data_IF_626440770953
#
_entry.id   IF_626440770953
#
_cell.length_a   1.000
_cell.length_b   1.000
_cell.length_c   1.000
_cell.angle_alpha   90.00
_cell.angle_beta   90.00
_cell.angle_gamma   90.00
#
_symmetry.space_group_name_H-M   'P 1'
#
loop_
_entity.id
_entity.type
_entity.pdbx_description
1 polymer ?
#
# COMPACT_ATOMS: atom_id res chain seq x y z
N UNK A 1 7.40 5.99 -47.25
CA UNK A 1 6.77 6.36 -45.98
C UNK A 1 6.88 5.71 -44.69
N UNK A 2 7.85 5.86 -43.69
CA UNK A 2 8.00 5.60 -42.12
C UNK A 2 6.87 6.42 -41.27
N UNK A 3 6.37 7.43 -41.24
CA UNK A 3 5.68 7.91 -40.99
C UNK A 3 4.68 7.72 -39.79
N UNK A 4 4.18 6.47 -40.39
CA UNK A 4 2.81 5.96 -40.10
C UNK A 4 2.81 4.98 -38.95
N UNK A 5 3.90 4.15 -38.66
CA UNK A 5 4.65 3.39 -37.32
C UNK A 5 4.65 4.18 -36.05
N UNK A 6 5.60 5.71 -36.99
CA UNK A 6 5.61 6.45 -35.74
C UNK A 6 4.51 7.23 -34.78
N UNK A 7 3.31 7.26 -35.65
CA UNK A 7 2.12 8.26 -35.18
C UNK A 7 1.35 6.89 -34.20
N UNK A 8 1.15 5.41 -34.87
CA UNK A 8 0.92 4.68 -33.97
C UNK A 8 1.82 3.98 -33.01
N UNK A 9 3.06 4.01 -32.35
CA UNK A 9 4.02 3.94 -31.52
C UNK A 9 3.24 5.51 -30.38
N UNK A 10 3.50 6.74 -30.66
CA UNK A 10 2.88 7.52 -30.12
C UNK A 10 1.65 7.80 -29.85
N UNK A 11 0.71 7.30 -30.34
CA UNK A 11 -0.76 7.08 -29.89
C UNK A 11 -1.03 5.73 -29.17
N UNK A 12 -0.02 4.85 -29.03
CA UNK A 12 -0.35 3.82 -27.93
C UNK A 12 0.57 4.20 -26.54
N UNK A 13 1.57 4.75 -26.60
CA UNK A 13 2.23 5.78 -25.52
C UNK A 13 0.98 6.94 -24.89
N UNK A 14 0.65 7.35 -25.52
CA UNK A 14 -0.37 8.35 -24.57
C UNK A 14 -1.83 7.25 -24.31
N UNK A 15 -1.72 6.44 -24.57
CA UNK A 15 -2.74 5.27 -24.04
C UNK A 15 -2.19 4.76 -22.79
N UNK A 16 -1.47 4.55 -23.30
CA UNK A 16 -0.49 4.11 -22.08
C UNK A 16 -0.10 4.79 -20.84
N UNK A 17 -0.11 5.86 -20.68
CA UNK A 17 0.40 7.32 -20.55
C UNK A 17 -0.85 7.31 -19.60
N UNK A 18 -2.40 7.70 -20.22
CA UNK A 18 -2.87 8.19 -19.67
C UNK A 18 -3.72 7.00 -19.06
N UNK A 19 -3.64 5.82 -19.31
CA UNK A 19 -3.93 4.59 -18.23
C UNK A 19 -3.05 4.49 -16.70
N UNK A 20 -1.75 4.25 -17.28
CA UNK A 20 -0.55 4.86 -15.93
C UNK A 20 -1.37 6.17 -15.07
N UNK A 21 -1.74 7.45 -15.69
CA UNK A 21 -2.21 8.38 -14.65
C UNK A 21 -3.39 8.23 -14.06
N UNK A 22 -4.72 7.51 -14.89
CA UNK A 22 -5.28 6.95 -14.29
C UNK A 22 -5.42 6.00 -12.99
N UNK A 23 -4.49 4.97 -13.37
CA UNK A 23 -3.91 3.72 -12.18
C UNK A 23 -3.53 4.62 -11.21
N UNK A 24 -2.42 5.67 -11.21
CA UNK A 24 -2.09 6.27 -10.34
C UNK A 24 -2.60 6.42 -8.61
N UNK A 25 -3.95 6.87 -8.69
CA UNK A 25 -4.62 6.12 -7.62
C UNK A 25 -4.59 5.31 -7.03
N UNK A 26 -4.62 4.01 -7.84
CA UNK A 26 -4.74 2.64 -7.42
C UNK A 26 -3.15 2.14 -7.01
N UNK A 27 -1.88 2.80 -7.43
CA UNK A 27 -0.69 2.63 -6.93
C UNK A 27 -0.46 3.54 -6.08
N UNK A 28 -1.25 3.87 -5.39
CA UNK A 28 -0.87 4.91 -4.07
C UNK A 28 -1.88 4.41 -3.13
N UNK A 29 -1.24 3.83 -1.76
CA UNK A 29 -1.76 3.17 -0.88
C UNK A 29 -2.08 4.68 0.58
N UNK A 30 -3.18 5.36 0.65
CA UNK A 30 -3.24 5.86 1.61
C UNK A 30 -2.82 5.03 3.38
N UNK A 31 -2.14 5.70 4.06
CA UNK A 31 -1.69 5.04 5.22
C UNK A 31 -3.36 4.22 6.14
N UNK A 32 -2.28 3.56 7.00
CA UNK A 32 -3.16 2.98 8.00
C UNK A 32 -2.62 2.55 9.11
N UNK A 33 -2.97 2.96 10.09
CA UNK A 33 -1.76 2.94 11.72
C UNK A 33 -2.63 2.15 12.08
N UNK A 34 -1.31 0.83 12.47
CA UNK A 34 -1.37 -0.81 13.12
C UNK A 34 -0.64 -0.28 13.98
N UNK A 35 -1.52 -0.68 15.07
CA UNK A 35 -0.67 -0.71 16.76
C UNK A 35 -0.81 -1.94 16.78
N UNK A 36 0.29 -2.54 17.45
CA UNK A 36 0.22 -4.01 17.95
C UNK A 36 1.16 -3.88 19.49
N UNK A 37 0.12 -4.85 20.61
CA UNK A 37 0.97 -5.18 21.37
C UNK A 37 0.62 -6.42 22.19
N UNK A 38 1.28 -6.71 22.87
CA UNK A 38 1.19 -8.41 23.74
C UNK A 38 1.15 -7.85 25.25
N UNK A 39 0.54 -8.83 25.84
CA UNK A 39 0.13 -8.69 27.33
C UNK A 39 1.01 -10.27 27.86
N UNK A 40 2.11 -10.42 29.14
CA UNK A 40 2.31 -11.04 29.32
C UNK A 40 1.68 -12.15 30.36
N UNK A 41 0.66 -11.23 31.29
CA UNK A 41 -0.29 -11.66 31.86
C UNK A 41 -1.31 -10.60 31.81
N UNK A 42 -2.69 -10.69 31.84
CA UNK A 42 -3.82 -10.12 32.10
C UNK A 42 -4.82 -10.29 33.56
N UNK A 43 -4.05 -10.25 34.53
CA UNK A 43 -4.51 -10.26 35.79
C UNK A 43 -5.34 -8.72 36.16
N UNK A 44 -6.63 -8.94 36.74
CA UNK A 44 -6.78 -7.94 36.78
C UNK A 44 -7.41 -6.93 35.65
N UNK A 45 -6.66 -7.32 34.64
CA UNK A 45 -7.47 -6.47 32.88
C UNK A 45 -8.62 -6.85 32.51
N UNK A 46 -9.39 -5.63 32.58
CA UNK A 46 -10.37 -5.75 31.97
C UNK A 46 -10.75 -5.46 29.77
N UNK A 47 -9.37 -4.86 29.61
CA UNK A 47 -9.31 -4.25 28.76
C UNK A 47 -8.17 -2.70 28.47
N UNK A 48 -8.89 -2.44 27.18
CA UNK A 48 -7.40 -1.57 26.80
C UNK A 48 -8.16 -0.24 25.67
N UNK A 49 -7.56 0.69 26.00
CA UNK A 49 -8.13 1.86 25.03
C UNK A 49 -6.95 2.35 24.33
N UNK A 50 -7.05 3.06 23.21
CA UNK A 50 -5.94 3.70 22.37
C UNK A 50 -5.79 4.86 22.13
N UNK A 51 -4.89 5.91 22.58
CA UNK A 51 -5.15 7.36 22.40
C UNK A 51 -4.08 7.13 21.16
N UNK A 52 -4.14 8.26 20.82
CA UNK A 52 -3.68 9.52 19.47
C UNK A 52 -3.39 10.70 19.70
N UNK A 53 -2.19 11.26 19.60
CA UNK A 53 -1.53 12.50 19.93
C UNK A 53 -0.74 12.50 18.00
N UNK A 54 -0.22 14.18 18.06
CA UNK A 54 0.16 14.34 17.00
C UNK A 54 1.54 15.30 17.35
N UNK A 55 1.42 15.27 18.21
CA UNK A 55 2.74 15.67 19.53
C UNK A 55 2.92 14.32 20.85
N UNK A 56 4.58 14.37 20.65
CA UNK A 56 4.85 13.20 21.82
C UNK A 56 4.42 13.40 23.37
N UNK A 57 4.47 14.75 23.29
CA UNK A 57 4.57 15.57 24.93
C UNK A 57 3.41 16.02 24.65
N UNK A 58 2.37 15.89 23.99
CA UNK A 58 0.99 17.05 22.98
C UNK A 58 -0.47 16.06 24.20
N UNK A 59 -1.77 16.75 23.92
CA UNK A 59 -3.05 16.07 24.13
C UNK A 59 -2.86 14.70 23.80
N UNK A 60 -3.31 13.66 23.95
CA UNK A 60 -3.74 12.78 23.44
C UNK A 60 -5.41 12.23 23.53
N UNK A 61 -6.07 12.28 22.46
CA UNK A 61 -7.30 11.99 22.10
C UNK A 61 -7.57 10.05 22.11
N UNK A 62 -8.58 10.47 22.68
CA UNK A 62 -8.96 8.45 22.68
C UNK A 62 -9.32 8.05 21.19
N UNK A 63 -9.06 7.09 20.18
CA UNK A 63 -9.34 6.60 18.81
C UNK A 63 -10.06 5.50 19.12
N UNK A 64 -10.19 3.97 20.28
CA UNK A 64 -10.98 3.74 20.22
C UNK A 64 -12.84 3.76 20.76
N UNK A 65 -13.49 3.36 20.02
CA UNK A 65 -14.42 3.82 20.36
C UNK A 65 -15.47 2.98 21.69
N UNK A 66 -15.08 1.73 21.59
CA UNK A 66 -15.22 0.70 22.36
C UNK A 66 -14.02 -0.16 23.21
N UNK A 67 -14.43 -0.41 24.68
CA UNK A 67 -13.19 -0.84 25.40
C UNK A 67 -12.55 -2.49 24.31
N UNK A 68 -11.56 -2.57 23.80
CA UNK A 68 -10.98 -3.54 23.44
C UNK A 68 -10.85 -4.45 24.88
N UNK A 69 -11.57 -5.67 24.55
CA UNK A 69 -11.93 -6.49 25.79
C UNK A 69 -10.64 -7.13 26.16
N UNK A 70 -9.64 -7.66 27.87
CA UNK A 70 -8.57 -8.41 27.35
C UNK A 70 -9.14 -10.28 27.34
N UNK A 71 -8.06 -10.95 26.73
CA UNK A 71 -8.52 -12.41 26.35
C UNK A 71 -9.34 -13.42 27.07
N UNK A 72 -9.46 -12.73 28.30
CA UNK A 72 -10.15 -13.52 29.56
C UNK A 72 -9.46 -14.62 30.21
N UNK A 73 -7.92 -15.17 29.80
CA UNK A 73 -6.94 -15.37 30.48
C UNK A 73 -5.95 -14.80 30.93
N UNK A 74 -6.58 -14.44 32.62
CA UNK A 74 -5.41 -13.82 33.44
C UNK A 74 -4.13 -14.34 33.19
N UNK A 75 -3.75 -15.20 33.29
CA UNK A 75 -2.44 -16.05 33.39
C UNK A 75 -1.52 -16.25 32.07
N UNK A 76 -1.96 -16.23 31.02
CA UNK A 76 -1.78 -16.17 29.69
C UNK A 76 -2.05 -14.96 28.82
N UNK A 77 -1.03 -13.88 29.18
CA UNK A 77 -1.45 -12.86 28.14
C UNK A 77 -1.71 -13.24 27.11
N UNK A 78 -2.27 -11.54 25.69
CA UNK A 78 -2.77 -11.87 24.60
C UNK A 78 -2.12 -10.83 23.62
N UNK A 79 -1.80 -11.26 22.50
CA UNK A 79 -1.60 -10.42 21.13
C UNK A 79 -2.86 -9.56 20.71
N UNK A 80 -2.68 -8.17 20.65
CA UNK A 80 -4.07 -7.57 20.00
C UNK A 80 -2.95 -6.35 19.37
N UNK A 81 -4.48 -6.09 18.20
CA UNK A 81 -4.40 -5.14 17.33
C UNK A 81 -5.35 -4.33 16.70
N UNK A 82 -4.75 -3.03 17.17
CA UNK A 82 -5.52 -2.07 16.97
C UNK A 82 -5.52 -1.51 15.12
N UNK A 83 -6.37 -0.93 14.62
CA UNK A 83 -6.30 -0.73 13.18
C UNK A 83 -7.06 1.24 13.13
N UNK A 84 -5.82 2.41 12.95
CA UNK A 84 -6.57 3.66 12.91
C UNK A 84 -6.48 3.68 11.38
N UNK A 85 -7.74 3.73 10.48
CA UNK A 85 -7.67 4.14 9.27
C UNK A 85 -7.81 5.56 8.90
N UNK A 86 -8.16 6.50 9.59
CA UNK A 86 -7.93 7.78 9.82
C UNK A 86 -6.85 8.91 9.89
N UNK A 87 -5.70 8.18 9.70
CA UNK A 87 -4.43 8.70 9.67
C UNK A 87 -3.94 9.56 8.79
N UNK A 88 -3.88 10.72 8.56
CA UNK A 88 -3.36 11.31 7.23
C UNK A 88 -2.24 11.68 6.75
N UNK A 89 -1.51 11.07 5.66
CA UNK A 89 -0.70 11.48 5.10
C UNK A 89 0.18 11.85 5.14
N UNK A 90 2.01 11.97 5.14
CA UNK A 90 2.48 13.49 6.04
C UNK A 90 2.63 13.77 7.28
N UNK A 91 1.52 12.98 7.76
CA UNK A 91 1.52 13.18 9.41
C UNK A 91 2.34 12.34 10.28
N UNK A 92 2.80 12.98 11.32
CA UNK A 92 3.29 11.91 12.44
C UNK A 92 2.47 11.89 13.50
N UNK A 93 2.06 10.60 13.77
CA UNK A 93 1.26 10.18 15.16
C UNK A 93 2.04 9.60 16.01
N UNK A 94 1.51 9.91 17.50
CA UNK A 94 2.06 8.96 18.54
C UNK A 94 0.73 8.38 19.26
N UNK A 95 1.00 7.13 19.57
CA UNK A 95 -0.16 6.05 19.93
C UNK A 95 0.41 5.50 21.13
N UNK A 96 -0.86 5.83 22.63
CA UNK A 96 -0.27 5.39 23.78
C UNK A 96 -1.19 4.81 24.21
N UNK A 97 -1.66 3.23 24.78
CA UNK A 97 -2.46 2.56 25.91
C UNK A 97 -2.77 2.93 27.02
N UNK A 98 -3.74 2.60 27.26
CA UNK A 98 -4.33 3.14 28.19
C UNK A 98 -5.24 1.56 28.65
N UNK A 99 -4.73 1.15 30.03
CA UNK A 99 -5.52 0.04 30.67
C UNK A 99 -6.59 0.39 31.46
N UNK A 100 -7.35 -0.58 31.34
CA UNK A 100 -8.90 -0.37 32.32
C UNK A 100 -8.82 -1.70 33.04
N UNK A 101 -8.69 -1.52 34.63
CA UNK A 101 -8.46 -2.76 35.41
C UNK A 101 -9.80 -3.16 35.95
N UNK A 102 -10.07 -4.42 36.71
CA UNK A 102 -11.41 -4.83 37.55
C UNK A 102 -11.56 -3.67 38.31
N UNK A 103 -11.15 -2.97 38.93
CA UNK A 103 -11.04 -2.40 40.09
C UNK A 103 -11.55 -0.60 39.53
N UNK A 104 -11.90 -0.39 38.07
CA UNK A 104 -12.26 0.60 37.50
C UNK A 104 -11.31 2.07 36.73
N UNK A 105 -9.91 1.40 37.74
CA UNK A 105 -8.75 2.23 37.51
C UNK A 105 -8.54 2.17 36.27
N UNK A 106 -8.19 3.26 35.27
CA UNK A 106 -7.46 3.89 34.58
C UNK A 106 -6.31 3.72 34.32
N UNK A 107 -5.02 3.11 33.70
CA UNK A 107 -4.04 3.42 33.93
C UNK A 107 -3.04 3.64 32.48
N UNK A 108 -2.64 4.82 32.33
CA UNK A 108 -1.99 4.96 31.13
C UNK A 108 -0.13 4.47 30.68
N UNK A 109 -0.27 3.56 29.49
CA UNK A 109 0.74 2.84 29.95
C UNK A 109 2.20 3.64 29.26
N UNK A 110 3.53 3.24 29.94
CA UNK A 110 4.31 4.14 29.59
C UNK A 110 4.94 4.37 27.67
N UNK A 111 5.10 3.27 27.48
CA UNK A 111 5.22 3.18 25.94
C UNK A 111 4.63 3.65 24.88
N UNK A 112 5.07 5.01 24.33
CA UNK A 112 4.99 5.32 23.25
C UNK A 112 5.17 4.88 21.46
N UNK A 113 4.52 4.66 20.84
CA UNK A 113 4.35 4.20 19.47
C UNK A 113 4.10 5.68 18.76
N UNK A 114 5.70 5.61 17.90
CA UNK A 114 5.88 6.77 16.73
C UNK A 114 5.19 5.87 15.43
N UNK A 115 3.92 6.78 14.72
CA UNK A 115 4.00 6.11 13.65
C UNK A 115 4.10 7.45 12.46
N UNK A 116 4.46 7.02 11.31
CA UNK A 116 4.81 8.23 10.31
C UNK A 116 3.71 7.38 8.74
N UNK A 117 2.53 8.00 8.54
CA UNK A 117 1.74 8.02 8.05
C UNK A 117 2.16 8.68 6.46
N UNK A 118 3.11 7.51 5.85
CA UNK A 118 3.76 7.27 4.33
C UNK A 118 3.05 7.25 3.52
N UNK A 119 2.46 7.53 2.42
CA UNK A 119 2.38 7.54 1.14
C UNK A 119 2.90 6.44 0.58
N UNK A 120 2.34 5.49 0.33
CA UNK A 120 3.47 4.11 -0.26
C UNK A 120 2.93 3.95 -1.52
N UNK A 121 4.28 3.72 -2.36
CA UNK A 121 3.74 3.55 -3.53
C UNK A 121 3.89 2.25 -4.14
N UNK A 122 2.90 1.36 -4.80
CA UNK A 122 3.22 0.15 -5.26
C UNK A 122 4.19 0.16 -6.32
N UNK A 123 5.93 0.24 -6.01
CA UNK A 123 6.85 0.20 -6.75
C UNK A 123 6.59 -1.10 -7.57
N UNK A 124 6.08 -2.38 -7.21
CA UNK A 124 6.28 -3.27 -8.24
C UNK A 124 5.34 -3.34 -9.39
N UNK A 125 4.07 -2.94 -8.91
CA UNK A 125 3.36 -2.68 -10.49
C UNK A 125 3.59 -1.47 -11.47
N UNK A 126 4.64 -0.31 -10.84
CA UNK A 126 5.17 0.79 -11.83
C UNK A 126 6.22 0.27 -12.54
N UNK A 127 7.23 -0.80 -11.61
CA UNK A 127 8.26 -1.82 -12.41
C UNK A 127 7.68 -2.93 -13.95
N UNK A 128 6.83 -2.99 -13.52
CA UNK A 128 5.63 -3.85 -14.24
C UNK A 128 5.27 -3.00 -15.57
N UNK A 129 4.66 -2.54 -15.03
CA UNK A 129 4.02 -1.31 -16.32
C UNK A 129 5.18 -0.62 -17.26
N UNK A 130 6.43 -0.09 -16.28
CA UNK A 130 7.45 0.09 -17.56
C UNK A 130 8.12 -1.14 -18.09
N UNK A 131 8.32 -2.18 -17.99
CA UNK A 131 8.40 -3.70 -18.56
C UNK A 131 7.80 -4.10 -19.32
N UNK A 132 6.39 -3.68 -19.35
CA UNK A 132 5.39 -4.15 -20.56
C UNK A 132 5.65 -3.13 -21.51
N UNK A 133 6.12 -1.92 -21.20
CA UNK A 133 6.09 -0.96 -22.09
C UNK A 133 7.31 -1.01 -22.75
N UNK A 134 8.74 -1.62 -22.16
CA UNK A 134 9.69 -1.66 -22.96
C UNK A 134 9.61 -3.19 -23.53
N UNK A 135 9.04 -3.97 -23.40
CA UNK A 135 8.90 -5.44 -24.25
C UNK A 135 7.71 -4.83 -25.62
N UNK A 136 6.69 -4.05 -25.37
CA UNK A 136 6.08 -3.53 -26.80
C UNK A 136 7.00 -2.58 -27.54
N UNK A 137 7.41 -1.48 -27.20
CA UNK A 137 8.40 -1.06 -27.90
C UNK A 137 9.79 -1.54 -28.24
N UNK A 138 10.19 -2.88 -27.71
CA UNK A 138 11.15 -3.77 -27.97
C UNK A 138 10.47 -4.94 -29.12
N UNK A 139 9.95 -5.35 -29.37
CA UNK A 139 9.20 -6.15 -29.89
C UNK A 139 9.52 -6.59 -31.14
N UNK A 140 10.31 -7.61 -31.70
CA UNK A 140 10.64 -7.27 -33.15
C UNK A 140 9.46 -7.58 -34.12
N UNK A 141 9.14 -6.55 -34.94
CA UNK A 141 8.19 -6.90 -35.92
C UNK A 141 8.67 -7.70 -36.68
N UNK A 142 7.84 -9.22 -37.14
CA UNK A 142 8.17 -10.12 -37.80
C UNK A 142 7.76 -9.44 -38.70
N UNK A 143 8.64 -9.77 -39.93
CA UNK A 143 8.70 -8.81 -41.67
C UNK A 143 7.68 -10.14 -41.87
N UNK A 144 6.55 -9.59 -42.73
CA UNK A 144 5.83 -10.63 -43.84
C UNK A 144 6.75 -11.23 -44.67
N UNK A 145 7.02 -12.81 -44.30
CA UNK A 145 7.76 -13.33 -45.50
C UNK A 145 7.01 -13.05 -46.59
N UNK A 146 7.00 -12.30 -47.80
CA UNK A 146 7.13 -11.86 -48.81
C UNK A 146 7.03 -13.59 -49.38
N UNK A 147 6.13 -14.50 -49.55
CA UNK A 147 6.34 -15.38 -50.45
C UNK A 147 7.33 -15.36 -51.51
N UNK A 148 8.57 -15.86 -51.55
CA UNK A 148 9.08 -16.15 -52.82
C UNK A 148 8.81 -17.20 -54.21
N UNK A 149 6.91 -15.91 -54.82
CA UNK A 149 6.80 -17.05 -55.95
C UNK A 149 6.34 -15.77 -56.80
N UNK A 150 6.75 -16.26 -57.97
CA UNK A 150 7.28 -15.73 -59.49
C UNK A 150 8.65 -14.83 -59.37
N UNK A 151 9.13 -15.67 -59.98
CA UNK A 151 9.03 -15.84 -61.53
C UNK A 151 10.35 -16.69 -62.01
N UNK A 152 9.89 -18.23 -61.96
CA UNK A 152 9.86 -18.95 -63.61
C UNK A 152 9.03 -18.17 -64.61
N UNK A 153 10.18 -17.92 -65.24
CA UNK A 153 9.64 -17.67 -66.63
C UNK A 153 11.07 -16.59 -67.37
N UNK A 154 11.49 -16.70 -68.72
CA UNK A 154 12.37 -16.28 -69.07
C UNK A 154 14.01 -16.10 -68.73
N UNK A 155 14.23 -16.96 -69.70
CA UNK A 155 15.67 -16.99 -70.65
C UNK A 155 15.61 -18.45 -71.67
N UNK A 156 14.78 -19.49 -72.02
CA UNK A 156 15.70 -19.97 -73.20
C UNK A 156 15.86 -18.82 -74.41
N UNK A 157 17.19 -19.16 -74.76
CA UNK A 157 17.48 -19.33 -76.01
C UNK A 157 18.88 -19.25 -76.28
#
# INVERSE_FOLDING_TARGET
MPTHRRAELAALFLVLASFALWATGYLVQEPQAIIRWETESEVETLGFHVYRATEETGSYARVTEKLIPSSGDPFTGSAYEFRDPTVQAGQTYFYQLEELETSGTFTRLPDIVRFEARREANWWLVLLLIALFLAICFLPARLPTSVQMDTIKDAEF
#
